data_IF_263054612556
#
_entry.id   IF_263054612556
#
_cell.length_a   1.000
_cell.length_b   1.000
_cell.length_c   1.000
_cell.angle_alpha   90.00
_cell.angle_beta   90.00
_cell.angle_gamma   90.00
#
_symmetry.space_group_name_H-M   'P 1'
#
loop_
_entity.id
_entity.type
_entity.pdbx_description
1 polymer ?
#
# COMPACT_ATOMS: atom_id res chain seq x y z
N UNK A 1 51.95 3.72 -22.50
CA UNK A 1 52.59 4.91 -21.70
C UNK A 1 51.77 5.97 -22.59
N UNK A 2 50.31 6.26 -22.20
CA UNK A 2 50.06 7.40 -21.16
C UNK A 2 50.53 8.49 -22.24
N UNK A 3 49.03 9.18 -22.59
CA UNK A 3 48.43 9.84 -21.76
C UNK A 3 46.83 10.00 -22.10
N UNK A 4 45.83 9.21 -21.28
CA UNK A 4 45.04 10.38 -20.93
C UNK A 4 43.44 11.55 -21.33
N UNK A 5 42.36 10.07 -21.07
CA UNK A 5 41.46 10.95 -20.65
C UNK A 5 41.10 12.16 -20.33
N UNK A 6 40.15 13.26 -21.14
CA UNK A 6 39.94 14.24 -19.76
C UNK A 6 38.18 15.00 -21.10
N UNK A 7 37.44 14.06 -20.98
CA UNK A 7 35.90 14.64 -20.68
C UNK A 7 36.01 14.88 -19.60
N UNK A 8 35.43 16.41 -19.69
CA UNK A 8 35.48 17.92 -18.30
C UNK A 8 34.67 18.46 -18.79
N UNK A 9 33.43 18.87 -18.64
CA UNK A 9 32.83 20.44 -17.82
C UNK A 9 32.13 21.05 -19.06
N UNK A 10 31.29 20.73 -20.04
CA UNK A 10 30.23 22.10 -20.68
C UNK A 10 29.90 22.50 -19.74
N UNK A 11 30.39 23.91 -19.53
CA UNK A 11 29.81 24.25 -17.83
C UNK A 11 28.58 24.81 -18.38
N UNK A 12 27.99 25.02 -17.13
CA UNK A 12 26.17 25.50 -17.15
C UNK A 12 26.67 27.08 -17.48
N UNK A 13 25.79 27.71 -18.15
CA UNK A 13 26.18 29.11 -17.95
C UNK A 13 25.55 29.74 -16.77
N UNK A 14 26.71 30.84 -15.90
CA UNK A 14 26.11 31.24 -15.01
C UNK A 14 24.71 32.00 -15.19
N UNK A 15 24.00 32.12 -15.92
CA UNK A 15 22.63 32.67 -15.80
C UNK A 15 21.12 31.81 -15.61
N UNK A 16 22.00 30.63 -15.86
CA UNK A 16 21.43 29.12 -15.90
C UNK A 16 21.52 28.73 -14.01
N UNK A 17 22.24 28.68 -13.80
CA UNK A 17 23.08 28.64 -12.51
C UNK A 17 21.86 29.62 -11.79
N UNK A 18 21.98 30.88 -12.03
CA UNK A 18 21.22 31.83 -11.35
C UNK A 18 19.97 31.77 -11.14
N UNK A 19 19.36 31.33 -12.03
CA UNK A 19 17.76 31.23 -12.26
C UNK A 19 17.22 30.05 -11.50
N UNK A 20 18.29 28.82 -11.50
CA UNK A 20 17.76 27.20 -10.88
C UNK A 20 18.09 28.02 -9.28
N UNK A 21 18.63 28.82 -9.05
CA UNK A 21 18.87 29.03 -7.66
C UNK A 21 18.25 30.38 -7.20
N UNK A 22 17.39 31.22 -8.10
CA UNK A 22 16.22 31.94 -7.68
C UNK A 22 14.83 31.62 -7.76
N UNK A 23 14.75 30.05 -8.32
CA UNK A 23 13.59 29.23 -8.24
C UNK A 23 13.46 28.76 -7.11
N UNK A 24 14.77 28.03 -6.44
CA UNK A 24 15.17 27.16 -5.28
C UNK A 24 14.39 28.30 -4.42
N UNK A 25 15.16 29.15 -4.54
CA UNK A 25 15.11 29.91 -2.89
C UNK A 25 13.41 30.57 -3.26
N UNK A 26 12.95 30.67 -4.15
CA UNK A 26 11.49 31.08 -4.09
C UNK A 26 10.84 30.02 -3.50
N UNK A 27 10.58 28.66 -4.50
CA UNK A 27 10.44 27.41 -3.57
C UNK A 27 10.74 27.51 -2.31
N UNK A 28 11.65 27.60 -1.69
CA UNK A 28 12.14 27.39 -0.14
C UNK A 28 11.04 28.86 0.20
N UNK A 29 11.19 30.15 -0.26
CA UNK A 29 10.39 31.00 0.51
C UNK A 29 8.66 30.95 0.75
N UNK A 30 8.04 30.19 -0.41
CA UNK A 30 6.75 29.87 -0.48
C UNK A 30 6.80 28.58 0.20
N UNK A 31 7.60 27.40 0.80
CA UNK A 31 7.20 26.62 1.75
C UNK A 31 7.58 27.60 3.12
N UNK A 32 8.48 28.54 3.54
CA UNK A 32 8.52 29.07 4.64
C UNK A 32 7.20 29.92 5.14
N UNK A 33 6.28 30.47 4.07
CA UNK A 33 5.09 31.14 3.98
C UNK A 33 3.98 30.24 4.43
N UNK A 34 4.17 29.46 3.41
CA UNK A 34 3.17 27.50 3.95
C UNK A 34 3.37 27.70 5.11
N UNK A 35 3.97 27.31 5.81
CA UNK A 35 4.42 27.39 7.40
C UNK A 35 4.83 25.69 7.53
N UNK A 36 4.94 25.35 6.30
CA UNK A 36 5.41 23.82 6.05
C UNK A 36 6.90 23.56 6.52
N UNK A 37 8.01 24.59 6.04
CA UNK A 37 9.08 24.49 7.10
C UNK A 37 9.02 24.64 8.34
N UNK A 38 8.01 25.26 8.88
CA UNK A 38 8.01 25.09 10.11
C UNK A 38 7.63 23.80 11.13
N UNK A 39 6.68 23.28 10.37
CA UNK A 39 6.07 21.81 10.76
C UNK A 39 7.32 20.60 10.33
N UNK A 40 7.85 21.06 9.27
CA UNK A 40 8.89 19.91 9.11
C UNK A 40 10.26 20.27 10.09
N UNK A 41 10.54 21.01 10.34
CA UNK A 41 11.94 21.16 11.39
C UNK A 41 10.91 20.90 12.92
N UNK A 42 9.65 21.50 13.01
CA UNK A 42 9.13 20.81 14.84
C UNK A 42 9.29 18.92 14.37
N UNK A 43 8.19 19.07 13.49
CA UNK A 43 9.11 17.42 13.39
C UNK A 43 10.32 16.85 13.32
N UNK A 44 11.34 17.40 12.37
CA UNK A 44 12.61 17.10 12.69
C UNK A 44 13.17 16.70 13.83
N UNK A 45 13.01 17.70 14.62
CA UNK A 45 13.84 18.23 15.56
C UNK A 45 12.59 17.32 16.94
N UNK A 46 11.48 16.96 16.98
CA UNK A 46 10.48 15.96 17.83
C UNK A 46 10.61 14.66 17.52
N UNK A 47 10.96 14.56 15.80
CA UNK A 47 11.36 12.90 15.67
C UNK A 47 13.04 12.52 16.25
N UNK A 48 13.77 13.30 15.78
CA UNK A 48 15.40 12.73 16.81
C UNK A 48 15.28 12.05 17.89
N UNK A 49 14.10 12.46 18.79
CA UNK A 49 13.98 11.73 20.49
C UNK A 49 12.88 11.27 19.56
N UNK A 50 11.79 11.15 19.47
CA UNK A 50 10.52 10.49 19.85
C UNK A 50 10.68 9.05 18.83
N UNK A 51 11.36 9.44 17.37
CA UNK A 51 11.13 8.36 16.35
C UNK A 51 12.69 7.22 16.70
N UNK A 52 13.95 7.77 17.24
CA UNK A 52 15.19 6.98 17.75
C UNK A 52 14.17 5.74 18.78
N UNK A 53 13.72 6.27 19.63
CA UNK A 53 12.78 5.79 20.69
C UNK A 53 11.77 4.93 20.35
N UNK A 54 11.19 5.00 19.02
CA UNK A 54 10.09 4.46 18.54
C UNK A 54 10.77 3.23 17.42
N UNK A 55 11.72 4.02 16.92
CA UNK A 55 12.84 3.04 15.46
C UNK A 55 13.48 2.09 16.46
N UNK A 56 13.71 1.88 17.60
CA UNK A 56 14.75 0.93 18.56
C UNK A 56 13.78 0.34 19.19
N UNK A 57 12.25 0.58 19.32
CA UNK A 57 11.18 -0.42 19.21
C UNK A 57 11.30 -1.59 18.43
N UNK A 58 11.53 -3.21 18.76
CA UNK A 58 11.25 -4.13 18.35
C UNK A 58 9.85 -4.49 17.84
N UNK A 59 9.27 -3.80 18.67
CA UNK A 59 7.43 -4.01 17.81
C UNK A 59 7.56 -2.94 16.58
N UNK A 60 8.17 -1.81 16.86
CA UNK A 60 8.10 -0.60 15.18
C UNK A 60 8.80 -1.33 14.19
N UNK A 61 10.16 -1.51 14.80
CA UNK A 61 10.61 -3.07 13.38
C UNK A 61 9.88 -3.99 12.74
N UNK A 62 9.31 -4.62 13.59
CA UNK A 62 8.50 -5.70 13.18
C UNK A 62 7.49 -5.23 12.66
N UNK A 63 6.68 -4.27 12.83
CA UNK A 63 5.90 -3.39 11.85
C UNK A 63 6.00 -2.77 10.85
N UNK A 64 7.59 -2.38 10.40
CA UNK A 64 7.99 -1.93 9.45
C UNK A 64 8.62 -3.14 8.64
N UNK A 65 8.99 -4.16 9.22
CA UNK A 65 9.46 -5.80 8.30
C UNK A 65 8.21 -6.22 7.43
N UNK A 66 7.32 -6.14 8.46
CA UNK A 66 5.94 -6.55 8.22
C UNK A 66 5.24 -5.75 6.63
N UNK A 67 5.20 -4.32 6.84
CA UNK A 67 4.94 -3.13 5.94
C UNK A 67 6.13 -3.52 4.65
N UNK A 68 7.82 -3.69 5.01
CA UNK A 68 8.44 -4.02 3.95
C UNK A 68 7.86 -5.59 2.82
N UNK A 69 7.98 -6.55 3.80
CA UNK A 69 7.47 -7.49 2.78
C UNK A 69 6.18 -7.72 2.39
N UNK A 70 5.01 -6.84 2.74
CA UNK A 70 4.00 -6.63 1.83
C UNK A 70 4.12 -5.87 0.69
N UNK A 71 5.21 -4.53 1.17
CA UNK A 71 5.48 -3.65 -0.35
C UNK A 71 5.89 -4.47 -1.31
N UNK A 72 6.95 -5.18 -1.14
CA UNK A 72 7.95 -6.71 -1.68
C UNK A 72 7.10 -6.84 -2.46
N UNK A 73 5.89 -7.62 -1.91
CA UNK A 73 5.03 -8.61 -2.34
C UNK A 73 4.24 -8.08 -3.63
N UNK A 74 3.56 -6.70 -3.26
CA UNK A 74 2.63 -5.94 -3.97
C UNK A 74 3.76 -5.69 -5.16
N UNK A 75 4.78 -5.49 -5.11
CA UNK A 75 5.73 -4.35 -6.63
C UNK A 75 6.58 -5.71 -7.15
N UNK A 76 5.85 -6.88 -6.86
CA UNK A 76 5.73 -8.29 -7.56
C UNK A 76 4.95 -8.76 -8.57
N UNK A 77 3.87 -8.13 -7.58
CA UNK A 77 2.05 -8.14 -8.96
C UNK A 77 2.44 -7.17 -10.03
N UNK A 78 1.99 -7.82 -11.56
CA UNK A 78 1.80 -7.08 -12.59
C UNK A 78 0.95 -5.86 -12.40
N UNK A 79 0.85 -4.88 -12.63
CA UNK A 79 0.60 -3.26 -12.57
C UNK A 79 -1.35 -3.90 -12.66
N UNK A 80 -1.39 -4.40 -13.80
CA UNK A 80 -2.85 -4.62 -14.38
C UNK A 80 -3.77 -5.30 -13.32
N UNK A 81 -2.54 -6.16 -12.56
CA UNK A 81 -3.64 -7.18 -11.15
C UNK A 81 -3.47 -6.36 -10.28
N UNK A 82 -2.66 -5.56 -9.80
CA UNK A 82 -2.55 -4.52 -8.63
C UNK A 82 -3.93 -3.43 -8.80
N UNK A 83 -4.28 -2.59 -9.95
CA UNK A 83 -5.21 -1.98 -10.00
C UNK A 83 -6.41 -2.69 -9.98
N UNK A 84 -6.81 -4.12 -10.56
CA UNK A 84 -7.78 -4.82 -10.17
C UNK A 84 -7.78 -5.28 -8.96
N UNK A 85 -6.82 -5.50 -8.40
CA UNK A 85 -6.95 -6.42 -7.11
C UNK A 85 -7.51 -5.34 -5.95
N UNK A 86 -7.45 -3.50 -6.22
CA UNK A 86 -7.24 -2.42 -5.23
C UNK A 86 -8.64 -2.26 -5.65
N UNK A 87 -9.81 -1.91 -7.11
CA UNK A 87 -10.77 -1.84 -7.06
C UNK A 87 -11.83 -2.99 -6.41
N UNK A 88 -11.33 -4.24 -6.87
CA UNK A 88 -11.98 -5.38 -6.54
C UNK A 88 -12.40 -5.00 -5.11
N UNK A 89 -11.66 -4.74 -3.82
CA UNK A 89 -11.27 -5.05 -2.48
C UNK A 89 -12.05 -3.18 -2.20
N UNK A 90 -12.02 -1.96 -2.59
CA UNK A 90 -12.95 -0.97 -2.65
C UNK A 90 -14.52 -1.24 -3.08
N UNK A 91 -14.54 -2.43 -3.71
CA UNK A 91 -15.78 -2.62 -4.33
C UNK A 91 -16.05 -3.70 -2.95
N UNK A 92 -15.35 -4.55 -2.79
CA UNK A 92 -15.70 -5.76 -1.58
C UNK A 92 -15.88 -4.78 -0.72
N UNK A 93 -15.41 -4.09 -0.06
CA UNK A 93 -15.28 -3.12 1.42
C UNK A 93 -16.18 -2.24 1.42
N UNK A 94 -16.90 -1.76 0.07
CA UNK A 94 -18.34 -0.98 0.11
C UNK A 94 -19.68 -1.42 0.57
N UNK A 95 -19.53 -3.07 -0.31
CA UNK A 95 -20.26 -3.74 -0.44
C UNK A 95 -20.79 -4.32 1.46
N UNK A 96 -19.74 -5.06 2.06
CA UNK A 96 -19.26 -5.46 2.95
C UNK A 96 -20.30 -4.52 4.00
N UNK A 97 -19.33 -2.99 3.92
CA UNK A 97 -20.33 -1.77 5.09
C UNK A 97 -21.43 -1.32 5.18
N UNK A 98 -22.07 -1.65 3.58
CA UNK A 98 -23.19 -1.23 3.12
C UNK A 98 -23.74 -2.65 4.01
N UNK A 99 -23.89 -3.79 3.86
CA UNK A 99 -24.22 -4.67 4.45
C UNK A 99 -24.56 -4.95 6.13
N UNK A 100 -23.64 -4.18 6.43
CA UNK A 100 -23.31 -4.39 7.99
C UNK A 100 -24.47 -3.26 8.85
N UNK A 101 -24.56 -2.27 7.70
CA UNK A 101 -25.30 -0.95 8.17
C UNK A 101 -26.81 -1.16 7.98
N UNK A 102 -27.20 -3.11 7.33
CA UNK A 102 -28.62 -2.92 7.23
C UNK A 102 -28.54 -4.24 7.52
N UNK A 103 -28.04 -4.97 8.33
CA UNK A 103 -28.04 -5.72 9.11
C UNK A 103 -29.02 -5.71 10.71
N UNK A 104 -30.11 -6.22 10.76
CA UNK A 104 -30.76 -6.03 11.87
C UNK A 104 -30.56 -7.04 12.63
N UNK A 105 -29.82 -6.77 13.86
CA UNK A 105 -29.41 -7.78 14.77
C UNK A 105 -30.42 -8.03 16.38
N UNK A 106 -31.06 -7.41 15.71
CA UNK A 106 -32.57 -7.94 17.00
C UNK A 106 -33.46 -8.74 16.50
N UNK A 107 -33.37 -9.47 15.44
CA UNK A 107 -34.20 -10.91 14.62
C UNK A 107 -33.00 -11.09 14.13
N UNK A 108 -32.08 -12.50 15.05
CA UNK A 108 -31.60 -13.88 15.19
C UNK A 108 -32.51 -14.48 14.03
N UNK A 109 -31.99 -14.98 12.77
CA UNK A 109 -33.07 -15.96 12.17
C UNK A 109 -32.35 -17.32 12.23
N UNK A 110 -32.98 -18.46 13.14
CA UNK A 110 -32.26 -19.62 13.24
C UNK A 110 -32.56 -20.07 11.78
N UNK A 111 -31.26 -20.76 11.64
CA UNK A 111 -31.63 -21.48 10.13
C UNK A 111 -31.57 -22.57 10.44
N UNK A 112 -32.55 -23.81 10.00
CA UNK A 112 -32.67 -25.28 10.27
C UNK A 112 -31.53 -25.79 8.74
N UNK A 113 -31.42 -27.19 9.07
CA UNK A 113 -31.12 -28.11 8.33
C UNK A 113 -31.47 -27.33 6.79
N UNK A 114 -33.32 -27.64 6.18
CA UNK A 114 -33.74 -27.57 5.37
C UNK A 114 -33.58 -25.60 4.86
N UNK A 115 -33.64 -24.80 5.95
CA UNK A 115 -33.13 -23.72 5.86
C UNK A 115 -31.96 -23.26 5.13
N UNK A 116 -30.87 -23.62 5.50
CA UNK A 116 -29.87 -23.76 5.21
C UNK A 116 -29.27 -23.92 3.88
N UNK A 117 -30.24 -25.45 3.20
CA UNK A 117 -30.22 -25.86 1.73
C UNK A 117 -30.67 -24.86 1.03
N UNK A 118 -31.96 -24.54 1.33
CA UNK A 118 -32.41 -23.62 0.49
C UNK A 118 -31.58 -21.93 0.80
N UNK A 119 -30.91 -21.65 1.57
CA UNK A 119 -29.86 -20.53 1.44
C UNK A 119 -28.91 -20.91 0.26
N UNK A 120 -28.13 -22.07 0.14
CA UNK A 120 -27.50 -22.36 -0.41
C UNK A 120 -27.90 -21.96 -1.82
N UNK A 121 -28.90 -22.58 -2.41
CA UNK A 121 -29.70 -22.10 -3.60
C UNK A 121 -29.44 -20.87 -3.78
N UNK A 122 -29.70 -19.80 -2.73
CA UNK A 122 -30.08 -18.72 -3.51
C UNK A 122 -28.94 -18.04 -4.29
N UNK A 123 -29.59 -17.13 -4.98
CA UNK A 123 -28.10 -16.37 -5.93
C UNK A 123 -27.38 -15.90 -5.32
N UNK A 124 -27.30 -15.28 -4.65
CA UNK A 124 -26.75 -14.16 -3.75
C UNK A 124 -25.55 -14.62 -3.09
N UNK A 125 -25.92 -15.89 -2.45
CA UNK A 125 -25.09 -16.26 -1.44
C UNK A 125 -24.32 -17.46 -2.37
N UNK A 126 -24.76 -18.32 -2.93
CA UNK A 126 -24.04 -19.37 -4.25
C UNK A 126 -22.62 -18.21 -4.94
N UNK A 127 -23.18 -17.08 -5.17
CA UNK A 127 -22.32 -16.00 -6.18
C UNK A 127 -20.92 -15.40 -5.03
N UNK A 128 -21.38 -15.46 -3.51
CA UNK A 128 -20.90 -14.88 -2.49
C UNK A 128 -19.90 -16.25 -2.42
N UNK A 129 -20.03 -17.17 -1.85
CA UNK A 129 -19.37 -18.77 -2.15
C UNK A 129 -18.31 -18.87 -2.97
N UNK A 130 -18.90 -18.82 -4.32
CA UNK A 130 -17.77 -18.89 -5.70
C UNK A 130 -16.71 -17.98 -5.78
N UNK A 131 -16.87 -16.68 -5.13
CA UNK A 131 -15.96 -15.46 -4.99
C UNK A 131 -14.73 -16.00 -3.96
N UNK A 132 -15.50 -16.62 -3.00
CA UNK A 132 -14.38 -17.16 -2.08
C UNK A 132 -13.81 -18.37 -2.62
N UNK A 133 -14.61 -19.56 -3.22
CA UNK A 133 -13.84 -20.62 -4.31
C UNK A 133 -12.85 -20.05 -4.81
N UNK A 134 -12.78 -19.25 -5.51
CA UNK A 134 -11.96 -18.89 -5.90
C UNK A 134 -10.75 -18.27 -5.94
N UNK A 135 -10.93 -17.83 -4.58
CA UNK A 135 -9.70 -16.80 -3.97
C UNK A 135 -8.75 -17.97 -3.25
N UNK A 136 -9.55 -18.71 -2.51
CA UNK A 136 -8.87 -19.99 -2.02
C UNK A 136 -8.50 -20.71 -3.54
N UNK A 137 -8.72 -21.50 -4.33
CA UNK A 137 -8.19 -21.78 -5.56
C UNK A 137 -6.79 -21.21 -6.52
N UNK A 138 -6.91 -19.76 -6.12
CA UNK A 138 -5.72 -19.38 -6.97
C UNK A 138 -4.96 -19.30 -5.12
N UNK A 139 -5.33 -19.00 -4.17
CA UNK A 139 -3.92 -19.15 -3.43
C UNK A 139 -3.55 -20.11 -3.28
N UNK A 140 -4.41 -21.80 -3.04
CA UNK A 140 -3.83 -23.09 -3.16
C UNK A 140 -3.09 -23.17 -4.22
N UNK A 141 -3.24 -22.85 -5.14
CA UNK A 141 -2.64 -22.81 -7.00
C UNK A 141 -1.05 -22.29 -6.65
N UNK A 142 -0.94 -20.89 -5.85
CA UNK A 142 0.36 -20.48 -5.96
C UNK A 142 0.99 -20.92 -4.28
N UNK A 143 0.20 -21.80 -3.74
CA UNK A 143 1.51 -22.09 -2.49
C UNK A 143 1.45 -23.56 -2.91
N UNK A 144 0.99 -24.05 -4.09
CA UNK A 144 1.40 -25.54 -4.84
C UNK A 144 2.52 -25.06 -5.61
N UNK A 145 3.05 -24.26 -6.62
CA UNK A 145 3.67 -23.53 -7.21
C UNK A 145 4.95 -23.41 -6.48
N UNK A 146 5.17 -22.73 -5.05
CA UNK A 146 6.01 -22.28 -4.55
C UNK A 146 6.65 -23.41 -3.22
N UNK A 147 5.42 -24.73 -3.26
CA UNK A 147 6.23 -26.32 -2.58
C UNK A 147 6.65 -27.03 -3.84
N UNK A 148 6.12 -26.54 -5.01
CA UNK A 148 6.84 -27.82 -6.00
C UNK A 148 8.48 -26.90 -6.42
N UNK A 149 8.61 -25.93 -6.37
CA UNK A 149 9.96 -25.01 -6.74
C UNK A 149 10.78 -25.77 -5.62
N UNK A 150 10.88 -26.07 -4.49
CA UNK A 150 11.30 -26.53 -3.28
C UNK A 150 11.98 -28.13 -3.02
N UNK A 151 10.87 -29.09 -4.13
CA UNK A 151 11.31 -30.34 -4.03
C UNK A 151 12.04 -30.20 -5.46
#
# INVERSE_FOLDING_TARGET
>A
MAEAKKEVAEGVSPEVQAQALAELLDAVVNLKRSGILGMLSYLADKAEESFLAAATDPALMRLLALLSSVTYGIMNVDTSDLSNAQNNLTDLTSCAMESLGKLDLSKPKSVGLLGLMRSLSDPDVSQGLGILLDIMKQLGACARSKGASKA
#
